data_IF_905111306511
#
_entry.id   IF_905111306511
#
_cell.length_a   1.000
_cell.length_b   1.000
_cell.length_c   1.000
_cell.angle_alpha   90.00
_cell.angle_beta   90.00
_cell.angle_gamma   90.00
#
_symmetry.space_group_name_H-M   'P 1'
#
loop_
_entity.id
_entity.type
_entity.pdbx_description
1 polymer ?
#
# COMPACT_ATOMS: atom_id res chain seq x y z
N UNK A 1 72.55 8.69 -2.57
CA UNK A 1 71.65 9.53 -2.89
C UNK A 1 70.31 8.34 -2.72
N UNK A 2 69.51 8.98 -1.82
CA UNK A 2 68.13 8.18 -1.44
C UNK A 2 67.33 8.87 -2.27
N UNK A 3 66.27 8.00 -3.28
CA UNK A 3 65.71 8.74 -3.38
C UNK A 3 64.40 9.13 -2.53
N UNK A 4 64.03 10.66 -3.01
CA UNK A 4 63.20 11.22 -2.70
C UNK A 4 61.67 10.71 -3.06
N UNK A 5 60.70 10.26 -2.50
CA UNK A 5 59.83 9.97 -2.63
C UNK A 5 58.61 11.16 -2.88
N UNK A 6 57.72 11.39 -3.80
CA UNK A 6 56.80 12.66 -3.19
C UNK A 6 55.74 12.71 -1.76
N UNK A 7 55.48 13.62 -1.35
CA UNK A 7 55.11 13.83 -0.36
C UNK A 7 53.33 14.04 -1.15
N UNK A 8 52.97 12.37 -0.88
CA UNK A 8 51.07 12.85 -1.17
C UNK A 8 50.68 13.82 -0.61
N UNK A 9 49.84 14.56 -0.75
CA UNK A 9 48.54 15.62 0.26
C UNK A 9 47.79 14.57 0.04
N UNK A 10 47.73 14.67 1.18
CA UNK A 10 46.07 14.13 1.77
C UNK A 10 45.18 15.15 1.64
N UNK A 11 44.80 14.87 0.45
CA UNK A 11 43.37 15.14 0.01
C UNK A 11 42.32 14.86 0.90
N UNK A 12 41.76 15.47 1.87
CA UNK A 12 40.70 14.95 2.86
C UNK A 12 39.74 15.08 1.94
N UNK A 13 38.73 13.83 1.80
CA UNK A 13 37.63 13.53 0.96
C UNK A 13 36.40 14.40 1.51
N UNK A 14 36.16 15.75 0.56
CA UNK A 14 35.77 16.40 0.87
C UNK A 14 34.15 15.68 0.52
N UNK A 15 33.33 15.30 1.69
CA UNK A 15 31.84 14.76 1.99
C UNK A 15 31.12 15.58 1.21
N UNK A 16 30.94 14.87 -0.19
CA UNK A 16 30.04 15.25 -1.08
C UNK A 16 28.75 14.58 -0.32
N UNK A 17 27.67 15.26 0.02
CA UNK A 17 26.42 14.95 0.77
C UNK A 17 25.80 14.34 -0.44
N UNK A 18 25.68 12.72 -0.06
CA UNK A 18 25.01 11.60 -0.91
C UNK A 18 24.10 12.51 -1.15
N UNK A 19 23.57 12.99 -2.91
CA UNK A 19 22.84 13.28 -3.53
C UNK A 19 21.32 12.33 -3.02
N UNK A 20 20.37 12.99 -2.26
CA UNK A 20 19.28 12.14 -1.79
C UNK A 20 18.04 11.93 -2.93
N UNK A 21 17.87 10.87 -3.33
CA UNK A 21 17.31 10.28 -4.55
C UNK A 21 16.20 9.31 -4.37
N UNK A 22 14.74 9.29 -4.88
CA UNK A 22 13.79 8.78 -5.16
C UNK A 22 13.38 8.23 -6.32
N UNK A 23 12.93 6.80 -6.26
CA UNK A 23 12.19 6.35 -7.40
C UNK A 23 11.04 5.90 -6.99
N UNK A 24 9.84 6.37 -7.99
CA UNK A 24 8.46 5.96 -7.62
C UNK A 24 8.23 5.47 -8.64
N UNK A 25 8.16 4.08 -8.19
CA UNK A 25 7.55 3.04 -9.33
C UNK A 25 6.07 2.96 -9.36
N UNK A 26 5.33 2.82 -10.70
CA UNK A 26 3.83 3.10 -10.71
C UNK A 26 3.43 2.34 -11.98
N UNK A 27 2.16 1.75 -11.90
CA UNK A 27 1.47 0.91 -12.70
C UNK A 27 1.17 2.26 -13.96
N UNK A 28 0.91 1.43 -15.04
CA UNK A 28 0.02 2.01 -15.98
C UNK A 28 -1.17 2.37 -15.98
N UNK A 29 -2.37 1.90 -14.92
CA UNK A 29 -3.40 2.20 -14.67
C UNK A 29 -3.57 3.31 -13.86
N UNK A 30 -2.25 4.34 -13.55
CA UNK A 30 -2.24 5.56 -12.17
C UNK A 30 -2.43 6.68 -13.45
N UNK A 31 -3.10 7.55 -12.78
CA UNK A 31 -3.59 9.07 -13.57
C UNK A 31 -2.46 9.43 -13.53
N UNK A 32 -1.96 9.77 -14.89
CA UNK A 32 -0.59 11.15 -15.17
C UNK A 32 -0.90 12.14 -14.37
N UNK A 33 -1.97 13.20 -14.01
CA UNK A 33 -2.42 14.20 -12.95
C UNK A 33 -2.06 13.78 -11.79
N UNK A 34 -2.04 12.83 -10.82
CA UNK A 34 -1.89 11.91 -9.89
C UNK A 34 0.45 11.81 -9.72
N UNK A 35 0.72 11.18 -10.93
CA UNK A 35 2.11 11.11 -11.06
C UNK A 35 3.08 11.95 -11.17
N UNK A 36 2.14 12.71 -11.44
CA UNK A 36 2.49 14.77 -11.87
C UNK A 36 2.74 15.29 -10.74
N UNK A 37 1.61 15.18 -10.22
CA UNK A 37 1.72 15.62 -8.84
C UNK A 37 2.52 15.37 -7.59
N UNK A 38 2.84 14.07 -7.75
CA UNK A 38 4.01 13.10 -6.88
C UNK A 38 4.98 13.49 -7.17
N UNK A 39 5.34 13.78 -8.71
CA UNK A 39 6.72 13.99 -8.96
C UNK A 39 7.25 15.56 -8.72
N UNK A 40 6.09 16.29 -8.84
CA UNK A 40 6.58 18.01 -8.46
C UNK A 40 6.84 18.26 -6.95
N UNK A 41 6.31 17.45 -6.03
CA UNK A 41 6.22 17.49 -4.44
C UNK A 41 7.49 16.86 -3.95
N UNK A 42 8.00 15.41 -5.09
CA UNK A 42 9.24 14.96 -4.48
C UNK A 42 10.30 16.06 -5.07
N UNK A 43 10.06 16.44 -6.22
CA UNK A 43 11.08 17.39 -6.50
C UNK A 43 11.49 18.51 -5.27
N UNK A 44 11.03 18.87 -4.75
CA UNK A 44 11.13 19.84 -3.51
C UNK A 44 12.05 19.36 -2.58
N UNK A 45 11.98 17.80 -2.49
CA UNK A 45 12.39 17.48 -0.99
C UNK A 45 13.46 16.25 -1.68
N UNK A 46 13.90 16.04 -2.36
CA UNK A 46 15.08 15.18 -3.28
C UNK A 46 15.73 15.74 -4.68
N UNK A 47 17.24 15.49 -4.40
CA UNK A 47 17.78 16.12 -5.63
C UNK A 47 17.91 15.10 -6.93
N UNK A 48 16.92 13.56 -6.95
CA UNK A 48 16.89 13.73 -8.18
C UNK A 48 15.77 12.59 -7.62
N UNK A 49 14.78 12.87 -8.56
CA UNK A 49 13.29 12.18 -8.83
C UNK A 49 13.36 11.38 -10.04
N UNK A 50 12.47 9.68 -10.07
CA UNK A 50 12.69 9.61 -11.09
C UNK A 50 10.92 8.67 -10.84
N UNK A 51 10.33 8.48 -11.86
CA UNK A 51 8.77 7.80 -12.51
C UNK A 51 9.41 6.51 -13.39
N UNK A 52 9.22 5.54 -13.02
CA UNK A 52 9.35 4.02 -13.78
C UNK A 52 8.35 3.36 -14.15
N UNK A 53 7.59 3.33 -14.93
CA UNK A 53 6.52 2.32 -15.14
C UNK A 53 6.56 1.40 -14.98
N UNK A 54 6.42 0.03 -14.45
CA UNK A 54 6.56 -0.98 -13.92
C UNK A 54 6.48 -2.05 -15.52
N UNK A 55 5.23 -1.71 -15.90
CA UNK A 55 5.68 -2.63 -17.21
C UNK A 55 6.58 -2.12 -18.20
N UNK A 56 7.48 -0.96 -17.99
CA UNK A 56 9.14 -1.20 -18.88
C UNK A 56 10.13 -1.15 -17.69
N UNK A 57 10.09 -1.74 -17.03
CA UNK A 57 11.38 -2.10 -15.63
C UNK A 57 11.60 -3.57 -16.01
N UNK A 58 13.26 -3.82 -16.79
CA UNK A 58 13.75 -4.89 -16.81
C UNK A 58 14.37 -5.69 -15.53
N UNK A 59 13.82 -6.59 -14.96
CA UNK A 59 14.56 -7.45 -14.13
C UNK A 59 15.71 -8.57 -14.79
N UNK A 60 16.81 -8.33 -14.03
CA UNK A 60 17.92 -9.36 -14.83
C UNK A 60 17.84 -10.23 -12.70
N UNK A 61 18.69 -11.54 -13.31
CA UNK A 61 19.03 -12.32 -12.10
C UNK A 61 20.46 -12.50 -12.49
N UNK A 62 21.62 -12.26 -11.88
CA UNK A 62 22.82 -12.99 -11.81
C UNK A 62 23.36 -13.48 -10.53
N UNK A 63 24.06 -14.61 -10.07
CA UNK A 63 24.99 -15.03 -8.88
C UNK A 63 24.81 -14.62 -8.03
N UNK A 64 22.83 -15.10 -7.99
CA UNK A 64 22.01 -14.87 -6.58
C UNK A 64 21.55 -13.50 -6.23
N UNK A 65 21.41 -12.53 -7.30
CA UNK A 65 21.25 -11.37 -7.14
C UNK A 65 20.16 -10.79 -8.43
N UNK A 66 19.30 -10.21 -7.82
CA UNK A 66 18.43 -9.84 -8.67
C UNK A 66 18.72 -7.94 -8.65
N UNK A 67 18.45 -7.06 -10.20
CA UNK A 67 18.74 -5.62 -10.87
C UNK A 67 17.38 -5.44 -11.30
N UNK A 68 17.11 -4.47 -11.22
CA UNK A 68 16.11 -3.53 -11.46
C UNK A 68 16.70 -2.67 -12.96
N UNK A 69 16.17 -2.49 -14.13
CA UNK A 69 17.17 -1.36 -15.02
C UNK A 69 15.68 -0.71 -15.47
N UNK A 70 15.86 0.53 -15.72
CA UNK A 70 15.04 1.67 -16.82
C UNK A 70 15.80 2.30 -17.41
N UNK A 71 15.82 2.25 -18.92
CA UNK A 71 16.35 3.21 -19.52
C UNK A 71 17.60 3.22 -18.93
N UNK A 72 18.50 2.33 -19.12
CA UNK A 72 20.20 1.78 -18.88
C UNK A 72 20.43 2.11 -17.50
N UNK A 73 19.71 2.84 -16.61
CA UNK A 73 19.95 3.31 -14.88
C UNK A 73 19.74 2.00 -14.04
N UNK A 74 20.15 1.50 -13.15
CA UNK A 74 20.32 0.87 -11.92
C UNK A 74 19.34 1.36 -11.02
N UNK A 75 17.99 0.96 -10.63
CA UNK A 75 16.79 1.49 -10.21
C UNK A 75 17.02 0.98 -8.46
N UNK A 76 17.65 0.13 -8.11
CA UNK A 76 18.03 -0.17 -6.93
C UNK A 76 19.47 0.64 -6.08
N UNK A 77 20.28 1.72 -7.04
CA UNK A 77 20.79 2.52 -6.47
C UNK A 77 19.69 3.73 -6.13
N UNK A 78 18.81 4.03 -6.20
CA UNK A 78 18.12 5.05 -5.21
C UNK A 78 18.65 5.06 -3.92
N UNK A 79 18.20 5.87 -3.02
CA UNK A 79 17.78 5.96 -1.53
C UNK A 79 16.81 5.69 -1.22
N UNK A 80 15.56 5.94 -1.61
CA UNK A 80 14.41 5.97 -1.49
C UNK A 80 13.53 5.24 -2.73
N UNK A 81 13.09 4.14 -2.54
CA UNK A 81 11.70 3.51 -3.50
C UNK A 81 10.06 3.16 -3.06
N UNK A 82 9.39 4.19 -3.88
CA UNK A 82 7.74 4.05 -3.16
C UNK A 82 7.16 3.33 -4.40
N UNK A 83 6.44 2.40 -4.16
CA UNK A 83 5.99 1.74 -5.11
C UNK A 83 4.35 1.68 -4.64
N UNK A 84 3.77 2.03 -5.98
CA UNK A 84 2.74 2.25 -6.54
C UNK A 84 2.06 1.22 -7.78
N UNK A 85 2.24 0.01 -7.33
CA UNK A 85 2.39 -1.13 -8.01
C UNK A 85 0.40 -1.22 -7.68
N UNK A 86 -0.51 -1.17 -8.80
CA UNK A 86 -1.78 -2.18 -8.59
C UNK A 86 -1.96 -3.42 -8.29
N UNK A 87 -2.58 -4.39 -7.93
CA UNK A 87 -2.58 -5.42 -7.79
C UNK A 87 -2.86 -6.46 -9.25
N UNK A 88 -3.52 -5.58 -9.99
CA UNK A 88 -3.24 -6.08 -11.66
C UNK A 88 -1.95 -6.51 -12.17
N UNK A 89 -1.07 -6.00 -11.57
CA UNK A 89 0.74 -6.31 -11.83
C UNK A 89 1.29 -7.14 -10.77
N UNK A 90 0.39 -7.54 -9.83
CA UNK A 90 0.67 -7.93 -8.74
C UNK A 90 2.36 -9.50 -9.02
N UNK A 91 2.08 -10.18 -10.00
CA UNK A 91 3.03 -10.99 -10.15
C UNK A 91 4.62 -10.47 -10.36
N UNK A 92 4.57 -9.24 -11.11
CA UNK A 92 5.74 -8.70 -12.01
C UNK A 92 5.80 -7.57 -10.42
N UNK A 93 5.27 -7.26 -9.64
CA UNK A 93 5.03 -6.30 -8.82
C UNK A 93 5.74 -7.04 -7.51
N UNK A 94 5.40 -8.15 -7.30
CA UNK A 94 6.01 -9.53 -6.55
C UNK A 94 7.80 -9.44 -6.75
N UNK A 95 8.34 -9.91 -7.96
CA UNK A 95 9.50 -9.96 -8.59
C UNK A 95 9.99 -8.74 -8.42
N UNK A 96 9.77 -7.62 -8.21
CA UNK A 96 10.29 -6.11 -8.04
C UNK A 96 10.16 -5.32 -6.56
N UNK A 97 9.40 -6.32 -5.64
CA UNK A 97 9.63 -6.18 -4.43
C UNK A 97 10.72 -6.73 -3.84
N UNK A 98 10.74 -7.84 -4.26
CA UNK A 98 11.80 -8.86 -4.22
C UNK A 98 13.37 -8.46 -4.23
N UNK A 99 13.44 -7.79 -5.27
CA UNK A 99 14.87 -7.04 -5.94
C UNK A 99 14.70 -6.13 -4.72
N UNK A 100 13.90 -5.07 -4.42
CA UNK A 100 13.97 -3.66 -3.70
C UNK A 100 14.59 -4.44 -2.04
N UNK A 101 13.50 -5.65 -1.87
CA UNK A 101 13.98 -6.02 -0.57
C UNK A 101 15.66 -6.16 -0.16
N UNK A 102 16.10 -6.76 -0.80
CA UNK A 102 17.85 -6.91 -0.97
C UNK A 102 18.46 -5.29 -1.01
N UNK A 103 18.04 -4.48 -0.99
CA UNK A 103 18.79 -3.01 -1.96
C UNK A 103 18.76 -2.47 -0.72
N UNK A 104 19.91 -1.44 -0.27
CA UNK A 104 19.72 -0.23 0.77
C UNK A 104 18.62 0.89 0.87
N UNK A 105 17.88 0.42 -0.35
CA UNK A 105 17.32 1.74 -0.19
C UNK A 105 15.82 1.68 0.63
N UNK A 106 15.38 3.18 1.10
CA UNK A 106 14.22 3.05 2.41
C UNK A 106 13.26 2.54 1.25
N UNK A 107 12.40 1.72 1.48
CA UNK A 107 11.05 1.25 1.24
C UNK A 107 9.84 1.40 2.14
N UNK A 108 8.61 1.91 2.03
CA UNK A 108 7.39 2.39 3.30
C UNK A 108 6.59 1.08 2.96
N UNK A 109 6.79 0.27 2.32
CA UNK A 109 6.05 -1.17 2.28
C UNK A 109 7.10 -2.55 2.24
N UNK A 110 6.85 -3.17 2.91
CA UNK A 110 7.71 -4.64 2.70
C UNK A 110 7.11 -5.59 1.90
N UNK A 111 8.26 -6.88 1.33
CA UNK A 111 7.19 -7.63 0.13
C UNK A 111 6.74 -8.41 1.15
N UNK A 112 6.52 -9.00 2.13
CA UNK A 112 5.57 -9.47 2.87
C UNK A 112 4.11 -8.74 2.91
N UNK A 113 4.25 -6.87 3.26
CA UNK A 113 3.42 -6.30 3.30
C UNK A 113 2.29 -6.13 1.97
N UNK A 114 3.42 -6.29 1.06
CA UNK A 114 3.04 -6.23 -0.56
C UNK A 114 1.79 -7.59 -0.54
N UNK A 115 2.56 -8.52 -0.66
CA UNK A 115 1.64 -9.77 -0.92
C UNK A 115 0.47 -10.23 0.41
N UNK A 116 0.75 -9.53 1.41
CA UNK A 116 -0.35 -9.69 2.28
C UNK A 116 -1.81 -8.75 1.86
N UNK A 117 -0.83 -7.59 1.51
CA UNK A 117 -2.54 -6.76 1.21
C UNK A 117 -2.78 -7.20 -0.18
N UNK A 118 -2.29 -7.56 -1.32
CA UNK A 118 -3.06 -8.06 -2.28
C UNK A 118 -3.90 -9.37 -1.83
N UNK A 119 -4.10 -10.04 -1.07
CA UNK A 119 -5.07 -10.97 -0.59
C UNK A 119 -5.89 -10.59 0.70
N UNK A 120 -7.27 -10.26 0.16
CA UNK A 120 -8.08 -9.74 0.99
C UNK A 120 -8.34 -9.67 2.29
N UNK A 121 -8.36 -11.87 2.01
CA UNK A 121 -8.78 -12.39 3.48
C UNK A 121 -7.18 -12.59 4.53
N UNK A 122 -6.41 -12.43 3.65
CA UNK A 122 -5.17 -12.72 4.66
C UNK A 122 -4.66 -11.30 5.17
N UNK A 123 -5.33 -10.19 4.63
CA UNK A 123 -4.82 -9.18 5.44
C UNK A 123 -5.93 -9.15 6.59
N UNK A 124 -7.31 -9.25 6.54
CA UNK A 124 -8.00 -9.94 7.63
C UNK A 124 -7.55 -10.47 8.90
N UNK A 125 -7.03 -12.22 8.05
CA UNK A 125 -6.45 -12.87 9.31
C UNK A 125 -5.56 -12.49 10.08
N UNK A 126 -4.72 -11.67 9.19
CA UNK A 126 -3.11 -11.06 10.28
C UNK A 126 -3.86 -10.07 11.35
N UNK A 127 -4.73 -9.23 10.97
CA UNK A 127 -5.14 -8.27 11.62
C UNK A 127 -5.95 -8.86 12.60
N UNK A 128 -6.80 -9.77 12.58
CA UNK A 128 -7.43 -10.48 13.67
C UNK A 128 -7.02 -11.38 14.39
N UNK A 129 -5.72 -11.93 13.92
CA UNK A 129 -4.47 -12.18 14.81
C UNK A 129 -3.90 -11.74 16.43
N UNK A 130 -4.05 -10.15 15.34
CA UNK A 130 -3.21 -9.74 16.44
C UNK A 130 -4.30 -8.69 17.36
N UNK A 131 -5.64 -9.22 17.49
CA UNK A 131 -6.79 -8.26 18.37
C UNK A 131 -7.21 -7.32 17.44
N UNK A 132 -6.93 -6.85 16.12
CA UNK A 132 -7.39 -5.73 15.73
C UNK A 132 -8.82 -6.03 15.55
N UNK A 133 -9.68 -5.08 15.41
CA UNK A 133 -11.60 -4.90 15.55
C UNK A 133 -11.47 -5.01 14.04
N UNK A 134 -12.00 -6.31 13.54
CA UNK A 134 -12.42 -6.34 11.92
C UNK A 134 -14.04 -7.08 11.56
N UNK A 135 -14.16 -7.28 10.66
CA UNK A 135 -15.56 -7.73 10.17
C UNK A 135 -15.43 -9.32 9.80
N UNK A 136 -16.41 -9.87 10.68
CA UNK A 136 -16.27 -11.60 10.48
C UNK A 136 -16.13 -11.74 8.95
N UNK A 137 -15.26 -12.50 8.34
CA UNK A 137 -15.27 -12.80 6.57
C UNK A 137 -14.53 -14.01 6.99
N UNK A 138 -15.12 -15.35 5.93
CA UNK A 138 -14.79 -16.01 5.65
C UNK A 138 -13.65 -16.36 4.44
N UNK A 139 -13.18 -17.61 3.97
CA UNK A 139 -12.58 -17.58 3.04
C UNK A 139 -12.72 -19.30 2.57
N UNK A 140 -13.22 -19.56 1.21
CA UNK A 140 -14.00 -20.66 0.72
C UNK A 140 -13.16 -20.75 -0.73
N UNK A 141 -13.09 -22.16 -0.87
CA UNK A 141 -12.99 -22.68 -2.59
C UNK A 141 -13.69 -23.39 -3.40
N UNK A 142 -14.38 -23.81 -2.54
CA UNK A 142 -16.00 -24.68 -2.77
C UNK A 142 -16.88 -23.50 -2.51
N UNK A 143 -18.16 -23.39 -4.06
CA UNK A 143 -19.35 -23.33 -3.95
C UNK A 143 -20.22 -24.23 -2.85
N UNK A 144 -20.13 -25.26 -2.60
CA UNK A 144 -20.76 -26.11 -1.76
C UNK A 144 -20.69 -25.91 -0.08
N UNK A 145 -19.53 -25.23 0.47
CA UNK A 145 -18.75 -24.69 1.46
C UNK A 145 -19.47 -23.22 1.68
N UNK A 146 -20.31 -22.34 1.06
CA UNK A 146 -20.91 -21.38 0.52
C UNK A 146 -22.14 -21.34 1.80
N UNK A 147 -22.48 -22.27 2.05
CA UNK A 147 -23.56 -22.39 2.51
C UNK A 147 -22.98 -22.19 4.21
N UNK A 148 -21.92 -23.13 4.88
CA UNK A 148 -21.00 -22.71 6.15
C UNK A 148 -21.15 -21.19 6.22
N UNK A 149 -20.26 -20.83 4.93
CA UNK A 149 -19.71 -19.45 5.25
C UNK A 149 -21.51 -18.24 5.24
N UNK A 150 -22.26 -18.73 5.25
CA UNK A 150 -24.02 -17.93 5.01
C UNK A 150 -24.56 -18.11 7.00
N UNK A 151 -24.38 -19.44 7.17
CA UNK A 151 -24.47 -19.37 8.74
C UNK A 151 -23.75 -19.12 9.50
N UNK A 152 -22.39 -18.17 9.40
CA UNK A 152 -22.09 -17.52 10.28
C UNK A 152 -22.19 -16.06 9.68
N UNK A 153 -22.26 -15.51 8.80
CA UNK A 153 -22.30 -14.18 8.35
C UNK A 153 -23.77 -13.81 8.04
N UNK A 154 -24.77 -14.75 7.93
CA UNK A 154 -26.56 -13.97 8.01
C UNK A 154 -26.48 -13.41 6.46
N UNK A 155 -27.55 -13.18 5.92
CA UNK A 155 -28.12 -12.39 4.83
C UNK A 155 -28.09 -11.17 5.65
N UNK A 156 -28.23 -10.30 4.68
CA UNK A 156 -27.42 -10.26 3.64
C UNK A 156 -26.10 -9.98 3.90
N UNK A 157 -24.87 -10.46 3.25
CA UNK A 157 -23.62 -10.25 3.24
C UNK A 157 -22.82 -10.10 1.78
N UNK A 158 -21.37 -9.68 2.19
CA UNK A 158 -20.57 -8.98 0.91
C UNK A 158 -19.52 -10.06 0.55
N UNK A 159 -20.11 -10.71 -0.80
CA UNK A 159 -18.93 -11.51 -1.16
C UNK A 159 -18.25 -10.66 -2.21
N UNK A 160 -16.81 -11.11 -2.19
CA UNK A 160 -15.57 -10.52 -2.71
C UNK A 160 -14.47 -11.32 -3.30
N UNK A 161 -14.75 -11.44 -5.02
CA UNK A 161 -13.34 -11.99 -5.63
C UNK A 161 -11.81 -11.31 -4.84
N UNK A 162 -11.01 -12.61 -4.37
CA UNK A 162 -9.59 -12.48 -4.02
C UNK A 162 -8.78 -11.34 -5.71
N UNK A 163 -9.26 -10.95 -6.70
CA UNK A 163 -8.83 -10.41 -7.67
C UNK A 163 -9.18 -9.05 -7.84
N UNK A 164 -10.17 -8.64 -7.43
CA UNK A 164 -11.13 -7.78 -6.96
C UNK A 164 -10.36 -6.45 -6.65
N UNK A 165 -10.74 -5.07 -7.39
CA UNK A 165 -9.92 -3.96 -7.32
C UNK A 165 -11.11 -2.57 -7.55
N UNK A 166 -11.11 -1.70 -6.89
CA UNK A 166 -11.68 -0.61 -6.28
C UNK A 166 -12.93 -0.56 -6.94
N UNK A 167 -13.56 -1.75 -5.52
CA UNK A 167 -15.17 -2.22 -5.72
C UNK A 167 -15.72 -2.92 -6.94
N UNK A 168 -14.38 -3.44 -7.60
CA UNK A 168 -14.79 -4.23 -8.76
C UNK A 168 -14.82 -6.25 -8.39
N UNK A 169 -15.25 -6.71 -8.55
CA UNK A 169 -15.49 -7.93 -7.89
C UNK A 169 -16.25 -8.14 -6.45
N UNK A 170 -17.41 -6.79 -6.07
CA UNK A 170 -17.91 -7.00 -4.64
C UNK A 170 -19.04 -7.13 -4.87
N UNK A 171 -20.05 -8.00 -4.44
CA UNK A 171 -21.17 -8.01 -4.83
C UNK A 171 -21.87 -8.11 -3.02
N UNK A 172 -23.16 -7.51 -3.09
CA UNK A 172 -23.61 -7.47 -2.09
C UNK A 172 -25.16 -9.19 -2.55
N UNK A 173 -24.78 -10.04 -1.55
CA UNK A 173 -25.44 -10.90 -1.60
C UNK A 173 -27.27 -11.01 -0.81
N UNK A 174 -28.14 -10.99 -0.97
CA UNK A 174 -29.75 -10.71 -0.26
C UNK A 174 -30.39 -12.24 0.04
N UNK A 175 -30.17 -13.29 -0.56
CA UNK A 175 -30.91 -14.67 -0.82
C UNK A 175 -29.56 -15.90 -0.82
N UNK A 176 -30.24 -16.88 -0.88
CA UNK A 176 -29.29 -18.32 -1.36
C UNK A 176 -29.40 -18.39 -2.79
N UNK A 177 -30.30 -17.90 -3.11
CA UNK A 177 -30.61 -18.55 -5.03
C UNK A 177 -29.81 -17.59 -5.74
N UNK A 178 -29.41 -16.01 -4.97
CA UNK A 178 -28.72 -15.36 -5.42
C UNK A 178 -27.15 -15.26 -5.58
N UNK A 179 -26.77 -15.94 -4.41
CA UNK A 179 -25.46 -16.56 -4.08
C UNK A 179 -25.42 -18.11 -4.97
N UNK A 180 -25.99 -18.78 -5.01
CA UNK A 180 -25.85 -19.86 -6.23
C UNK A 180 -26.27 -19.46 -7.64
N UNK A 181 -26.69 -18.42 -8.46
CA UNK A 181 -26.57 -18.27 -9.37
C UNK A 181 -24.97 -17.43 -9.37
N UNK A 182 -24.57 -16.73 -8.32
CA UNK A 182 -23.43 -16.40 -8.74
C UNK A 182 -21.86 -17.34 -8.69
N UNK A 183 -22.35 -17.86 -7.68
CA UNK A 183 -21.32 -19.37 -7.20
C UNK A 183 -21.05 -20.34 -8.73
N UNK A 184 -22.84 -20.39 -9.50
CA UNK A 184 -22.37 -21.08 -10.77
C UNK A 184 -21.30 -20.11 -12.01
N UNK A 185 -21.68 -18.93 -11.21
CA UNK A 185 -20.36 -18.02 -12.98
C UNK A 185 -19.30 -18.12 -12.16
N UNK A 186 -18.98 -18.18 -11.00
CA UNK A 186 -17.88 -17.88 -10.51
C UNK A 186 -16.84 -19.38 -10.90
N UNK A 187 -17.57 -20.82 -10.26
CA UNK A 187 -16.79 -21.65 -10.21
C UNK A 187 -16.42 -21.73 -12.12
N UNK A 188 -16.65 -21.22 -12.48
CA UNK A 188 -16.13 -21.57 -14.26
C UNK A 188 -14.52 -21.10 -14.50
N UNK A 189 -14.27 -20.04 -13.53
CA UNK A 189 -13.08 -19.40 -13.46
C UNK A 189 -12.21 -19.51 -12.22
N UNK A 190 -12.44 -20.79 -11.65
CA UNK A 190 -11.85 -21.53 -10.50
C UNK A 190 -11.29 -20.39 -9.21
N UNK A 191 -12.12 -19.19 -9.24
CA UNK A 191 -12.01 -17.93 -7.98
C UNK A 191 -12.34 -18.61 -6.83
N UNK A 192 -11.18 -17.92 -5.53
CA UNK A 192 -11.64 -18.25 -4.38
C UNK A 192 -12.51 -17.05 -3.96
N UNK A 193 -13.71 -17.88 -2.90
CA UNK A 193 -14.80 -16.49 -2.43
C UNK A 193 -14.54 -16.50 -1.37
N UNK A 194 -13.92 -15.32 -1.18
CA UNK A 194 -14.35 -14.59 0.48
C UNK A 194 -15.67 -13.47 0.45
N UNK A 195 -16.17 -14.26 2.06
CA UNK A 195 -17.53 -13.70 2.03
C UNK A 195 -16.81 -12.74 3.12
N UNK A 196 -18.24 -11.82 3.48
CA UNK A 196 -17.57 -10.18 4.73
C UNK A 196 -19.44 -10.49 5.23
N UNK A 197 -19.37 -10.54 6.74
CA UNK A 197 -20.53 -9.65 6.89
C UNK A 197 -21.01 -8.67 6.81
N UNK A 198 -22.60 -8.07 6.62
CA UNK A 198 -22.62 -6.74 5.89
C UNK A 198 -22.84 -5.93 7.23
N UNK A 199 -22.14 -4.85 7.19
CA UNK A 199 -22.74 -4.02 8.11
C UNK A 199 -23.88 -3.12 7.70
N UNK A 200 -25.13 -3.35 8.48
CA UNK A 200 -26.08 -2.87 8.07
C UNK A 200 -26.53 -0.85 8.49
N UNK A 201 -27.05 -0.61 7.44
CA UNK A 201 -27.95 1.07 8.39
C UNK A 201 -26.89 1.89 8.10
N UNK A 202 -25.22 1.93 7.43
CA UNK A 202 -24.08 2.50 7.49
C UNK A 202 -24.25 2.81 6.05
N UNK A 203 -24.25 3.74 5.55
CA UNK A 203 -24.03 4.40 3.85
C UNK A 203 -23.17 5.46 4.12
N UNK A 204 -21.82 5.14 5.01
CA UNK A 204 -20.90 5.76 5.22
C UNK A 204 -19.53 4.89 5.58
N UNK A 205 -18.44 4.95 5.55
CA UNK A 205 -16.94 4.60 5.76
C UNK A 205 -16.10 5.62 6.10
N UNK A 206 -15.08 5.43 6.58
CA UNK A 206 -14.34 6.14 7.00
C UNK A 206 -12.56 5.89 6.61
N UNK A 207 -12.05 6.60 5.14
CA UNK A 207 -10.56 6.15 5.51
C UNK A 207 -9.43 7.06 5.94
N UNK A 208 -8.76 6.29 6.71
CA UNK A 208 -7.52 6.58 7.37
C UNK A 208 -6.57 6.75 6.39
N UNK A 209 -5.50 7.81 5.91
CA UNK A 209 -3.91 7.65 5.59
C UNK A 209 -3.28 7.53 6.58
N UNK A 210 -2.47 6.39 6.97
CA UNK A 210 -1.59 6.73 7.92
C UNK A 210 -0.03 6.65 7.05
N UNK A 211 0.82 7.32 7.38
CA UNK A 211 1.77 8.36 6.89
C UNK A 211 2.85 8.32 8.34
N UNK A 212 3.37 7.25 8.57
CA UNK A 212 4.23 6.90 10.11
C UNK A 212 2.96 7.04 11.00
N UNK A 213 3.02 7.90 12.24
CA UNK A 213 2.27 8.36 12.83
C UNK A 213 1.58 9.44 12.40
N UNK A 214 1.44 9.80 11.21
CA UNK A 214 0.43 10.76 11.18
C UNK A 214 -0.91 10.28 10.18
N UNK A 215 -2.11 10.53 10.80
CA UNK A 215 -3.17 10.56 9.91
C UNK A 215 -3.97 11.21 9.58
N UNK A 216 -4.31 11.18 8.33
CA UNK A 216 -5.43 12.15 7.64
C UNK A 216 -6.78 11.00 7.67
N UNK A 217 -7.55 12.16 7.59
CA UNK A 217 -9.10 11.16 7.43
C UNK A 217 -10.34 11.43 6.84
N UNK A 218 -10.60 10.83 6.17
CA UNK A 218 -11.99 10.99 5.53
C UNK A 218 -13.29 10.41 5.54
N UNK A 219 -14.48 10.79 5.90
CA UNK A 219 -16.08 10.32 5.99
C UNK A 219 -16.21 10.33 4.57
N UNK A 220 -16.27 8.93 3.65
CA UNK A 220 -16.51 9.03 2.80
C UNK A 220 -18.13 8.28 2.57
N UNK A 221 -19.31 8.84 1.43
CA UNK A 221 -20.18 8.18 1.59
C UNK A 221 -20.76 7.91 0.00
N UNK A 222 -21.92 7.18 0.53
CA UNK A 222 -22.32 6.06 -0.95
C UNK A 222 -23.33 6.99 -1.56
N UNK A 223 -23.53 6.68 -2.95
CA UNK A 223 -24.51 7.67 -3.85
C UNK A 223 -25.46 6.62 -3.46
N UNK A 224 -26.70 7.81 -3.27
CA UNK A 224 -28.18 6.96 -3.22
C UNK A 224 -28.20 6.29 -3.89
N UNK A 225 -28.75 4.67 -3.56
CA UNK A 225 -28.65 3.35 -4.20
C UNK A 225 -27.63 2.37 -4.13
N UNK A 226 -26.83 3.22 -4.27
CA UNK A 226 -25.16 2.24 -3.69
C UNK A 226 -25.00 2.02 -2.70
N UNK A 227 -25.05 1.02 -1.87
CA UNK A 227 -24.53 0.68 -0.60
C UNK A 227 -22.75 0.99 0.11
N UNK A 228 -22.04 0.76 -1.27
CA UNK A 228 -20.48 1.01 -0.83
C UNK A 228 -20.38 2.63 -1.15
N UNK A 229 -19.28 2.73 0.00
CA UNK A 229 -19.01 4.31 0.00
C UNK A 229 -18.07 4.62 -1.02
N UNK A 230 -17.86 3.57 -2.22
CA UNK A 230 -16.56 4.36 -2.75
C UNK A 230 -16.84 5.44 -3.47
N UNK A 231 -16.52 6.35 -3.84
CA UNK A 231 -15.95 7.86 -4.19
C UNK A 231 -16.12 7.37 -6.03
N UNK A 232 -15.20 6.67 -6.62
CA UNK A 232 -15.19 6.29 -7.59
C UNK A 232 -16.64 5.87 -8.44
N UNK A 233 -17.27 5.56 -7.70
CA UNK A 233 -18.52 4.96 -8.28
C UNK A 233 -20.10 5.82 -7.98
N UNK A 234 -19.06 7.19 -7.81
CA UNK A 234 -20.12 8.70 -7.60
C UNK A 234 -20.87 8.94 -6.06
N UNK A 235 -20.04 8.15 -5.16
CA UNK A 235 -19.95 8.67 -3.45
C UNK A 235 -19.24 9.94 -3.27
N UNK A 236 -19.31 10.54 -2.16
CA UNK A 236 -18.88 11.87 -2.01
C UNK A 236 -17.92 11.26 -0.75
N UNK A 237 -17.28 12.59 -0.66
CA UNK A 237 -15.80 12.41 0.55
C UNK A 237 -16.21 13.77 1.12
N UNK A 238 -15.41 13.74 2.48
CA UNK A 238 -14.92 14.79 2.77
C UNK A 238 -14.31 14.82 4.43
N UNK A 239 -13.01 15.53 4.44
CA UNK A 239 -12.40 15.69 5.65
C UNK A 239 -13.01 15.58 6.84
N UNK A 240 -12.34 14.63 7.79
CA UNK A 240 -13.28 14.90 9.10
C UNK A 240 -11.83 14.45 10.39
N UNK A 241 -11.98 15.18 11.30
CA UNK A 241 -10.94 14.57 12.68
C UNK A 241 -10.92 13.69 13.35
N UNK A 242 -10.27 12.46 12.52
CA UNK A 242 -10.40 11.33 13.56
C UNK A 242 -10.63 11.27 14.89
N UNK A 243 -11.21 9.91 15.79
CA UNK A 243 -11.36 10.04 17.04
C UNK A 243 -10.04 9.42 17.38
N UNK A 244 -9.75 9.21 18.55
CA UNK A 244 -8.70 9.02 19.23
C UNK A 244 -8.37 6.86 18.99
N UNK A 245 -10.02 6.52 18.90
CA UNK A 245 -10.05 5.13 18.79
C UNK A 245 -9.79 4.82 16.79
N UNK A 246 -10.44 5.68 16.02
CA UNK A 246 -9.45 5.37 14.88
C UNK A 246 -8.35 5.77 14.61
N UNK A 247 -7.71 6.80 15.56
CA UNK A 247 -6.00 6.94 15.37
C UNK A 247 -5.17 5.59 15.68
N UNK A 248 -5.59 5.40 16.60
CA UNK A 248 -5.24 3.52 17.35
C UNK A 248 -5.37 2.56 16.52
N UNK A 249 -6.79 2.36 15.70
CA UNK A 249 -6.81 1.42 15.36
C UNK A 249 -6.24 0.91 13.55
N UNK A 250 -6.11 2.33 13.26
CA UNK A 250 -5.67 2.81 12.19
C UNK A 250 -3.92 2.55 11.97
N UNK A 251 -3.58 2.80 12.77
CA UNK A 251 -1.78 2.91 13.09
C UNK A 251 -1.57 1.62 13.76
N UNK A 252 -2.10 0.66 14.43
CA UNK A 252 -1.94 -0.33 14.71
C UNK A 252 -2.17 -1.05 13.58
N UNK A 253 -3.01 -1.18 12.34
CA UNK A 253 -3.45 -2.13 11.50
C UNK A 253 -2.10 -1.59 10.50
N UNK A 254 -1.62 -0.76 10.26
CA UNK A 254 -0.14 -0.13 9.24
C UNK A 254 0.74 -1.05 10.25
N UNK A 255 1.10 -0.72 11.44
CA UNK A 255 1.86 -1.46 12.25
C UNK A 255 2.00 -3.22 11.80
N UNK A 256 1.10 -3.47 12.28
CA UNK A 256 0.87 -4.96 12.09
C UNK A 256 1.68 -5.22 10.68
N UNK A 257 0.75 -4.81 9.66
CA UNK A 257 0.87 -5.04 8.19
C UNK A 257 2.40 -4.90 7.85
N UNK A 258 3.05 -3.74 8.55
CA UNK A 258 4.41 -3.53 8.29
C UNK A 258 4.38 -2.38 7.07
N UNK A 259 3.79 -1.71 7.10
CA UNK A 259 3.34 -0.33 5.89
C UNK A 259 3.77 0.73 6.68
N UNK A 260 4.30 1.90 6.56
CA UNK A 260 5.03 3.17 6.75
C UNK A 260 3.42 3.90 6.29
N UNK A 261 3.23 3.49 4.93
CA UNK A 261 2.58 4.25 3.98
C UNK A 261 1.23 3.50 3.55
N UNK A 262 -0.15 3.86 4.01
CA UNK A 262 -1.24 2.76 3.95
C UNK A 262 -2.35 3.87 3.65
N UNK A 263 -3.45 3.21 3.59
CA UNK A 263 -5.19 3.88 3.81
C UNK A 263 -5.77 2.59 4.51
N UNK A 264 -6.52 2.84 5.78
CA UNK A 264 -7.60 1.78 6.47
C UNK A 264 -8.57 2.51 6.51
N UNK A 265 -9.73 1.25 6.25
CA UNK A 265 -10.94 1.51 5.62
C UNK A 265 -11.77 1.08 7.15
N UNK A 266 -12.35 2.09 7.49
CA UNK A 266 -13.00 1.64 8.79
C UNK A 266 -14.46 1.85 8.95
N UNK A 267 -15.41 1.08 9.41
CA UNK A 267 -16.75 1.17 9.31
C UNK A 267 -17.14 1.39 10.98
N UNK A 268 -18.46 1.73 11.44
CA UNK A 268 -18.50 2.07 12.63
C UNK A 268 -19.78 0.75 12.72
N UNK A 269 -19.42 -0.52 13.80
CA UNK A 269 -20.45 -1.26 14.06
C UNK A 269 -20.64 -1.53 15.58
N UNK A 270 -21.97 -1.49 15.77
CA UNK A 270 -22.41 -1.60 17.28
C UNK A 270 -22.09 -0.14 18.29
N UNK A 271 -21.74 0.67 17.52
CA UNK A 271 -20.53 1.54 18.51
C UNK A 271 -19.12 1.45 18.58
N UNK A 272 -18.01 0.69 17.78
CA UNK A 272 -17.40 0.58 17.74
C UNK A 272 -16.84 0.62 16.05
N UNK A 273 -15.25 0.80 16.29
CA UNK A 273 -14.72 0.83 14.64
C UNK A 273 -14.04 -0.07 14.28
N UNK A 274 -14.55 -1.00 13.45
CA UNK A 274 -13.61 -2.20 12.90
C UNK A 274 -13.45 -1.99 11.46
N UNK A 275 -12.29 -2.90 11.14
CA UNK A 275 -11.20 -2.57 9.85
C UNK A 275 -12.30 -3.44 8.67
N UNK A 276 -12.48 -2.92 7.65
CA UNK A 276 -13.02 -3.16 6.41
C UNK A 276 -12.10 -3.93 5.28
N UNK A 277 -10.84 -2.79 5.44
CA UNK A 277 -10.21 -3.38 4.29
C UNK A 277 -8.62 -2.29 4.70
N UNK A 278 -8.06 -2.57 4.46
CA UNK A 278 -6.15 -1.97 3.91
C UNK A 278 -5.70 -2.00 2.64
N UNK A 279 -5.32 -0.62 2.33
CA UNK A 279 -5.24 -0.63 1.27
C UNK A 279 -3.33 0.23 0.88
N UNK A 280 -2.34 -0.96 0.65
CA UNK A 280 -1.13 -0.28 0.76
C UNK A 280 -0.78 0.97 -0.34
N UNK A 281 -1.46 1.03 -1.45
CA UNK A 281 -1.50 1.84 -2.24
C UNK A 281 -2.81 2.87 -2.58
N UNK A 282 -2.94 3.45 -1.39
CA UNK A 282 -4.44 4.48 -1.59
C UNK A 282 -4.18 5.64 -2.30
N UNK A 283 -5.35 6.10 -3.20
CA UNK A 283 -5.66 7.26 -3.99
C UNK A 283 -5.34 8.61 -3.01
N UNK A 284 -4.75 9.37 -3.30
CA UNK A 284 -4.90 10.86 -2.35
C UNK A 284 -6.50 11.25 -2.65
N UNK A 285 -7.19 11.21 -3.28
CA UNK A 285 -8.37 12.39 -3.21
C UNK A 285 -8.18 13.15 -3.61
N UNK A 286 -7.50 13.87 -4.30
CA UNK A 286 -6.97 15.51 -4.51
C UNK A 286 -8.13 16.03 -4.67
N UNK A 287 -9.43 15.96 -5.34
CA UNK A 287 -10.60 16.71 -5.26
C UNK A 287 -11.03 17.05 -3.94
N UNK A 288 -11.20 16.48 -2.53
CA UNK A 288 -11.23 16.56 -1.46
C UNK A 288 -10.23 16.99 -0.42
N UNK A 289 -8.84 16.75 -0.88
CA UNK A 289 -8.07 16.64 0.40
C UNK A 289 -6.50 17.66 -0.14
N UNK A 290 -7.32 18.22 -1.71
CA UNK A 290 -5.80 18.87 -2.25
C UNK A 290 -4.52 17.76 -2.70
N UNK A 291 -3.43 18.64 -2.05
CA UNK A 291 -2.29 18.07 -2.12
C UNK A 291 -2.09 17.43 -0.98
N UNK A 292 -2.92 17.61 0.01
CA UNK A 292 -2.08 17.41 1.28
C UNK A 292 -1.53 15.71 1.75
N UNK A 293 -2.49 14.70 1.01
CA UNK A 293 -1.63 13.46 1.27
C UNK A 293 -0.43 13.10 0.57
N UNK A 294 -0.79 13.83 -0.95
CA UNK A 294 0.96 13.91 -1.43
C UNK A 294 2.20 14.61 -0.50
N UNK A 295 1.86 15.33 -0.32
CA UNK A 295 2.42 16.30 0.37
C UNK A 295 3.05 15.53 1.77
N UNK A 296 2.39 14.94 2.71
CA UNK A 296 2.43 13.94 3.70
C UNK A 296 3.39 12.54 3.21
N UNK A 297 2.76 11.99 2.16
CA UNK A 297 3.61 11.09 1.44
C UNK A 297 5.44 11.55 1.24
N UNK A 298 5.21 12.63 0.58
CA UNK A 298 6.71 12.78 0.06
C UNK A 298 7.65 13.60 1.18
N UNK A 299 6.85 14.12 2.25
CA UNK A 299 7.82 14.83 3.63
C UNK A 299 7.84 13.46 3.96
N UNK A 300 7.52 12.30 4.51
CA UNK A 300 7.80 11.48 5.61
C UNK A 300 8.41 10.19 4.84
N UNK A 301 8.73 10.39 3.44
CA UNK A 301 9.56 9.37 2.64
C UNK A 301 10.90 10.41 2.44
N UNK A 302 11.20 11.51 2.29
CA UNK A 302 12.63 12.64 2.39
C UNK A 302 12.95 12.27 4.06
N UNK A 303 12.23 12.35 4.99
CA UNK A 303 12.49 12.64 6.50
C UNK A 303 13.29 10.55 6.70
N UNK A 304 12.19 10.15 6.30
CA UNK A 304 12.89 8.53 6.56
C UNK A 304 14.26 7.76 5.70
N UNK A 305 14.87 8.53 4.51
CA UNK A 305 15.36 8.31 3.78
C UNK A 305 16.80 9.38 4.39
N UNK A 306 16.84 10.36 4.98
CA UNK A 306 17.62 11.32 4.98
C UNK A 306 17.99 10.35 6.83
N UNK A 307 17.04 9.69 7.78
CA UNK A 307 17.62 9.12 8.98
C UNK A 307 17.89 7.81 8.52
N UNK A 308 18.01 7.29 7.43
CA UNK A 308 18.47 5.73 7.66
C UNK A 308 20.06 5.91 6.33
N UNK A 309 20.18 6.92 5.90
CA UNK A 309 21.36 7.71 4.98
C UNK A 309 22.28 8.23 6.12
N UNK A 310 21.84 8.71 7.56
CA UNK A 310 22.80 8.86 8.50
C UNK A 310 23.60 7.95 9.65
N UNK A 311 22.48 6.90 9.49
CA UNK A 311 22.63 5.45 10.41
C UNK A 311 23.83 4.82 9.17
N UNK A 312 23.60 4.64 8.10
CA UNK A 312 24.27 4.24 7.18
C UNK A 312 26.11 5.46 7.17
N UNK A 313 25.82 6.32 7.34
CA UNK A 313 27.12 6.63 7.86
C UNK A 313 27.86 6.71 8.83
N UNK A 314 26.90 6.99 10.25
CA UNK A 314 27.80 6.16 11.24
C UNK A 314 27.86 5.26 11.43
N UNK A 315 27.44 3.79 10.73
CA UNK A 315 27.99 2.13 10.87
C UNK A 315 29.13 2.17 9.99
N UNK A 316 29.17 3.01 8.99
CA UNK A 316 30.45 3.12 8.03
C UNK A 316 31.64 3.45 9.23
N UNK A 317 31.69 4.27 9.67
CA UNK A 317 33.02 5.18 10.52
C UNK A 317 33.15 4.16 11.54
N UNK A 318 32.20 3.31 12.59
CA UNK A 318 32.63 2.59 13.38
C UNK A 318 33.31 1.54 13.10
N UNK A 319 33.36 1.05 11.80
CA UNK A 319 34.14 -0.08 11.16
C UNK A 319 35.47 0.19 10.48
N UNK A 320 35.66 1.49 10.71
CA UNK A 320 37.49 1.65 10.28
C UNK A 320 38.07 2.12 11.51
N UNK A 321 37.44 1.98 12.77
CA UNK A 321 38.58 2.14 13.91
C UNK A 321 38.72 1.05 14.54
#
# INVERSE_FOLDING_TARGET
>A
MTPKYPKYAYIEPTIKSKKKSLLIIGSKTYKQSTVDAMVEEAEKKFDEVLFAPIDKIQIQTSEGKASLFYKGKNLLSFNAIYPRISSRDFLLGEAVMKAIEKSNAYCPVTLDSYQVSNHKFYTSQKLSGQGVPGVLSTLSISPKYADYAVNETGYPFVMKLISGFAGKGVVLINSKEQMESILDAIHLFEEFICTQKFIKGKDSDVRCYVVGDYVIAIKRKSKKGDWRANVSRGGSAMPINPTPEMLEIAKNSAKILGMDICAVDLMEQKNKWVVIEVNFMPGPFRKYLGTMVVHEWIRFLADYTEKKMEKHFQKGHAKQI
#
